data_IF_508078259914
#
_entry.id   IF_508078259914
#
_cell.length_a   1.000
_cell.length_b   1.000
_cell.length_c   1.000
_cell.angle_alpha   90.00
_cell.angle_beta   90.00
_cell.angle_gamma   90.00
#
_symmetry.space_group_name_H-M   'P 1'
#
loop_
_entity.id
_entity.type
_entity.pdbx_description
1 polymer ?
#
# COMPACT_ATOMS: atom_id res chain seq x y z
N UNK A 1 -19.57 7.66 -0.82
CA UNK A 1 -18.14 7.33 -1.71
C UNK A 1 -17.23 6.67 -0.62
N UNK A 2 -16.63 5.73 -1.40
CA UNK A 2 -16.18 5.10 -0.35
C UNK A 2 -14.99 4.12 -0.58
N UNK A 3 -14.02 4.62 0.19
CA UNK A 3 -13.02 4.60 -0.06
C UNK A 3 -12.47 3.21 0.22
N UNK A 4 -11.23 2.69 0.11
CA UNK A 4 -10.10 1.01 -0.23
C UNK A 4 -10.65 0.02 0.41
N UNK A 5 -11.48 -0.07 1.89
CA UNK A 5 -11.82 -1.40 2.06
C UNK A 5 -13.29 -1.05 1.74
N UNK A 6 -14.05 -0.05 1.60
CA UNK A 6 -15.47 -0.08 1.06
C UNK A 6 -15.46 -0.69 -0.31
N UNK A 7 -14.19 -0.56 -0.93
CA UNK A 7 -14.39 -1.17 -2.46
C UNK A 7 -13.69 -1.98 -2.47
N UNK A 8 -12.74 -2.89 -1.47
CA UNK A 8 -12.87 -4.33 -1.69
C UNK A 8 -14.38 -5.05 -0.30
N UNK A 9 -14.58 -4.23 0.68
CA UNK A 9 -16.11 -4.66 0.67
C UNK A 9 -17.15 -5.31 -0.19
N UNK A 10 -17.54 -3.53 -0.88
CA UNK A 10 -18.01 -3.70 -2.67
C UNK A 10 -17.99 -5.00 -3.30
N UNK A 11 -16.67 -5.08 -3.76
CA UNK A 11 -16.41 -5.84 -4.93
C UNK A 11 -16.32 -7.86 -4.39
N UNK A 12 -16.08 -7.70 -2.84
CA UNK A 12 -16.07 -9.42 -2.01
C UNK A 12 -17.76 -9.53 -1.75
N UNK A 13 -18.93 -8.59 -1.37
CA UNK A 13 -20.11 -8.49 -1.24
C UNK A 13 -20.45 -9.45 -2.26
N UNK A 14 -21.28 -10.36 -2.07
CA UNK A 14 -22.17 -11.60 -2.85
C UNK A 14 -21.03 -12.68 -3.57
N UNK A 15 -19.47 -12.16 -2.85
CA UNK A 15 -18.76 -13.25 -3.92
C UNK A 15 -18.04 -14.68 -2.36
N UNK A 16 -18.47 -15.81 -3.12
CA UNK A 16 -18.71 -17.05 -1.85
C UNK A 16 -16.75 -17.21 -2.10
N UNK A 17 -16.02 -17.02 -2.97
CA UNK A 17 -14.43 -16.98 -2.41
C UNK A 17 -13.58 -16.01 -1.88
N UNK A 18 -14.60 -14.81 -1.36
CA UNK A 18 -13.84 -13.57 -0.79
C UNK A 18 -13.62 -13.96 0.70
N UNK A 19 -13.71 -14.91 0.97
CA UNK A 19 -14.06 -15.62 2.55
C UNK A 19 -13.28 -15.36 3.55
N UNK A 20 -14.31 -14.35 4.73
CA UNK A 20 -13.68 -13.62 5.91
C UNK A 20 -13.57 -12.66 5.59
N UNK A 21 -13.30 -11.98 4.24
CA UNK A 21 -12.45 -10.51 3.34
C UNK A 21 -13.30 -9.54 4.77
N UNK A 22 -14.87 -9.68 4.43
CA UNK A 22 -15.66 -8.49 5.08
C UNK A 22 -15.86 -8.56 6.30
N UNK A 23 -15.37 -9.69 6.81
CA UNK A 23 -15.16 -9.59 8.40
C UNK A 23 -14.04 -8.83 9.27
N UNK A 24 -12.79 -9.67 8.36
CA UNK A 24 -11.66 -8.70 8.57
C UNK A 24 -11.71 -7.32 8.24
N UNK A 25 -11.73 -6.79 7.71
CA UNK A 25 -12.65 -5.28 7.45
C UNK A 25 -13.26 -4.78 7.99
N UNK A 26 -14.08 -5.29 8.63
CA UNK A 26 -14.79 -4.60 9.97
C UNK A 26 -13.76 -4.85 11.36
N UNK A 27 -13.76 -5.83 11.68
CA UNK A 27 -12.61 -6.06 12.48
C UNK A 27 -12.10 -4.68 12.48
N UNK A 28 -10.65 -4.91 11.73
CA UNK A 28 -9.79 -3.73 11.51
C UNK A 28 -10.68 -2.06 11.53
N UNK A 29 -11.65 -2.09 11.06
CA UNK A 29 -12.53 -0.77 11.00
C UNK A 29 -12.74 -0.46 12.21
N UNK A 30 -13.99 -1.40 13.14
CA UNK A 30 -14.08 -0.97 14.74
C UNK A 30 -12.60 -0.91 15.40
N UNK A 31 -11.98 -1.35 15.60
CA UNK A 31 -10.44 -1.37 16.41
C UNK A 31 -9.85 -0.16 15.59
N UNK A 32 -9.52 0.62 14.06
CA UNK A 32 -9.36 2.19 14.22
C UNK A 32 -9.93 2.74 14.72
N UNK A 33 -12.31 2.61 15.02
CA UNK A 33 -12.82 3.33 15.53
C UNK A 33 -12.51 3.86 16.90
N UNK A 34 -12.49 2.12 17.51
CA UNK A 34 -12.21 2.25 18.76
C UNK A 34 -10.73 3.03 19.53
N UNK A 35 -9.14 2.91 18.88
CA UNK A 35 -8.23 3.28 19.12
C UNK A 35 -7.73 4.83 18.67
N UNK A 36 -8.20 5.20 17.91
CA UNK A 36 -8.06 5.91 16.93
C UNK A 36 -8.63 7.81 18.36
N UNK A 37 -10.07 7.56 18.71
CA UNK A 37 -9.88 8.78 19.36
C UNK A 37 -8.77 8.77 21.28
N UNK A 38 -8.20 7.56 21.45
CA UNK A 38 -7.47 7.36 22.51
C UNK A 38 -5.67 7.62 22.18
N UNK A 39 -5.07 7.34 21.03
CA UNK A 39 -4.09 7.51 20.56
C UNK A 39 -3.53 7.84 19.37
N UNK A 40 -4.75 8.81 18.87
CA UNK A 40 -4.21 9.26 17.53
C UNK A 40 -4.40 8.80 16.23
N UNK A 41 -3.85 9.39 15.14
CA UNK A 41 -3.63 8.56 13.70
C UNK A 41 -2.52 7.56 13.46
N UNK A 42 -1.06 8.30 13.78
CA UNK A 42 -0.25 7.75 13.47
C UNK A 42 -0.23 6.48 14.75
N UNK A 43 -0.38 6.41 16.05
CA UNK A 43 -0.10 5.37 16.79
C UNK A 43 -0.89 4.22 16.78
N UNK A 44 -2.25 4.85 15.84
CA UNK A 44 -3.33 3.56 15.84
C UNK A 44 -2.95 3.02 14.67
N UNK A 45 -2.15 3.74 13.48
CA UNK A 45 -2.14 2.80 12.36
C UNK A 45 -0.86 2.07 12.29
N UNK A 46 -0.01 2.79 13.18
CA UNK A 46 0.97 2.29 14.21
C UNK A 46 1.09 0.50 13.99
N UNK A 47 0.46 0.52 15.23
CA UNK A 47 -0.22 -0.39 16.37
C UNK A 47 -1.15 -1.43 15.23
N UNK A 48 -1.53 -1.69 14.48
CA UNK A 48 -2.40 -2.05 13.84
C UNK A 48 -1.85 -2.46 12.28
N UNK A 49 -0.40 -2.71 12.48
CA UNK A 49 0.18 -3.03 11.03
C UNK A 49 0.12 -4.50 10.67
N UNK A 50 0.31 -5.36 11.74
CA UNK A 50 -0.39 -6.73 11.80
C UNK A 50 -1.49 -7.16 10.81
N UNK A 51 -2.32 -6.89 11.12
CA UNK A 51 -3.68 -6.66 11.06
C UNK A 51 -3.87 -6.40 10.06
N UNK A 52 -3.43 -4.68 9.23
CA UNK A 52 -3.56 -4.55 7.51
C UNK A 52 -2.57 -5.49 7.02
N UNK A 53 -1.30 -5.87 6.78
CA UNK A 53 -0.54 -7.08 6.91
C UNK A 53 -1.53 -8.34 6.37
N UNK A 54 -2.25 -8.69 7.67
CA UNK A 54 -3.01 -10.23 7.65
C UNK A 54 -3.74 -9.50 6.27
N UNK A 55 -4.67 -8.23 6.38
CA UNK A 55 -5.65 -7.97 5.52
C UNK A 55 -5.14 -7.90 3.78
N UNK A 56 -4.02 -7.26 3.65
CA UNK A 56 -3.67 -6.55 2.47
C UNK A 56 -3.10 -8.45 1.55
N UNK A 57 -2.40 -9.59 2.73
CA UNK A 57 -2.16 -10.58 2.02
C UNK A 57 -3.25 -11.72 1.78
N UNK A 58 -4.59 -11.22 2.43
CA UNK A 58 -5.64 -12.26 2.02
C UNK A 58 -6.39 -11.45 0.81
N UNK A 59 -6.33 -10.11 0.65
CA UNK A 59 -7.03 -9.33 -0.26
C UNK A 59 -6.12 -9.65 -2.05
N UNK A 60 -4.48 -9.65 -1.44
CA UNK A 60 -3.78 -10.52 -2.93
C UNK A 60 -4.16 -12.19 -2.86
N UNK A 61 -4.31 -12.69 -2.17
CA UNK A 61 -4.53 -14.11 -2.48
C UNK A 61 -6.15 -14.29 -3.05
N UNK A 62 -7.24 -13.61 -2.78
CA UNK A 62 -8.42 -13.49 -3.18
C UNK A 62 -8.60 -12.38 -4.73
N UNK A 63 -7.34 -11.61 -4.61
CA UNK A 63 -7.38 -10.93 -6.25
C UNK A 63 -6.71 -12.53 -7.25
N UNK A 64 -5.78 -12.60 -7.25
CA UNK A 64 -4.91 -13.71 -7.62
C UNK A 64 -5.45 -14.90 -7.92
N UNK A 65 -6.33 -15.86 -7.12
CA UNK A 65 -7.16 -17.14 -7.16
C UNK A 65 -8.35 -16.74 -7.80
N UNK A 66 -9.00 -15.58 -7.92
CA UNK A 66 -10.68 -15.23 -8.95
C UNK A 66 -10.06 -14.56 -9.74
N UNK A 67 -8.78 -14.13 -10.67
CA UNK A 67 -8.66 -13.48 -11.64
C UNK A 67 -9.57 -12.47 -11.69
N UNK A 68 -9.70 -11.52 -10.16
CA UNK A 68 -10.14 -10.24 -10.04
C UNK A 68 -9.49 -9.24 -10.54
N UNK A 69 -8.21 -9.07 -10.50
CA UNK A 69 -7.26 -8.22 -10.39
C UNK A 69 -7.78 -6.61 -11.16
N UNK A 70 -8.52 -7.40 -12.67
CA UNK A 70 -9.10 -5.83 -13.41
C UNK A 70 -10.20 -5.51 -13.17
N UNK A 71 -10.83 -6.55 -12.47
CA UNK A 71 -12.12 -5.28 -11.53
C UNK A 71 -11.99 -5.12 -10.45
N UNK A 72 -10.92 -4.88 -10.20
CA UNK A 72 -9.92 -4.51 -8.29
C UNK A 72 -9.34 -3.02 -9.05
N UNK A 73 -8.45 -3.04 -10.29
CA UNK A 73 -8.23 -1.79 -10.99
C UNK A 73 -9.12 -0.77 -11.63
N UNK A 74 -10.25 -1.14 -11.75
CA UNK A 74 -11.40 -0.66 -12.35
C UNK A 74 -12.24 0.29 -11.52
N UNK A 75 -12.30 -0.47 -10.28
CA UNK A 75 -13.21 -0.04 -8.77
C UNK A 75 -12.13 0.91 -8.35
N UNK A 76 -10.96 0.74 -8.48
CA UNK A 76 -9.99 1.88 -7.66
C UNK A 76 -10.08 3.08 -8.38
N UNK A 77 -9.95 2.66 -10.21
CA UNK A 77 -9.87 3.78 -10.68
C UNK A 77 -11.19 4.78 -10.76
N UNK A 78 -12.70 4.10 -10.53
CA UNK A 78 -13.87 4.80 -10.13
C UNK A 78 -13.74 5.83 -8.48
N UNK A 79 -13.45 5.20 -8.14
CA UNK A 79 -12.82 6.04 -6.44
C UNK A 79 -11.91 7.01 -6.79
N UNK A 80 -10.76 6.96 -7.61
CA UNK A 80 -10.21 8.09 -7.87
C UNK A 80 -10.86 9.46 -8.95
N UNK A 81 -11.81 9.31 -9.72
CA UNK A 81 -12.53 9.47 -10.77
C UNK A 81 -13.29 10.30 -9.84
N UNK A 82 -13.52 9.70 -8.89
CA UNK A 82 -14.89 10.45 -7.80
C UNK A 82 -14.31 11.50 -6.41
N UNK A 83 -13.09 11.12 -6.25
CA UNK A 83 -12.23 11.78 -5.06
C UNK A 83 -11.34 13.22 -6.13
N UNK A 84 -10.89 12.86 -7.11
CA UNK A 84 -10.46 13.77 -7.95
C UNK A 84 -11.34 14.93 -8.11
N UNK A 85 -12.95 15.03 -8.19
CA UNK A 85 -13.69 15.76 -8.54
C UNK A 85 -14.59 16.31 -6.90
N UNK A 86 -13.79 15.69 -6.01
CA UNK A 86 -14.79 16.35 -4.42
C UNK A 86 -13.95 17.82 -4.53
N UNK A 87 -14.68 18.78 -3.48
CA UNK A 87 -14.43 19.49 -3.09
C UNK A 87 -13.16 19.78 -2.00
N UNK A 88 -12.96 18.85 -1.04
CA UNK A 88 -12.44 18.29 -0.21
C UNK A 88 -11.01 18.27 -0.74
N UNK A 89 -9.64 18.85 -0.29
CA UNK A 89 -8.32 19.16 -0.62
C UNK A 89 -7.92 17.51 0.08
N UNK A 90 -8.53 17.23 0.71
CA UNK A 90 -7.97 15.87 1.19
C UNK A 90 -8.64 14.32 0.57
N UNK A 91 -9.61 14.88 0.03
CA UNK A 91 -9.71 13.76 -1.28
C UNK A 91 -9.31 14.10 -2.68
N UNK A 92 -9.09 14.76 -2.63
CA UNK A 92 -8.55 15.09 -3.83
C UNK A 92 -6.68 14.69 -3.77
N UNK A 93 -6.21 14.71 -2.69
CA UNK A 93 -5.01 14.10 -2.54
C UNK A 93 -4.58 12.95 -2.67
N UNK A 94 -5.62 12.41 -1.74
CA UNK A 94 -6.00 10.79 -1.74
C UNK A 94 -6.07 10.23 -3.35
N UNK A 95 -6.76 10.83 -3.83
CA UNK A 95 -7.06 10.34 -4.90
C UNK A 95 -5.51 10.50 -5.69
N UNK A 96 -4.72 11.42 -5.80
CA UNK A 96 -3.25 11.42 -6.32
C UNK A 96 -2.55 10.31 -5.80
N UNK A 97 -2.45 10.18 -4.40
CA UNK A 97 -2.13 8.92 -4.00
C UNK A 97 -2.32 7.65 -4.19
N UNK A 98 -3.44 7.47 -4.43
CA UNK A 98 -4.20 6.23 -5.07
C UNK A 98 -3.64 5.97 -6.45
N UNK A 99 -3.74 6.91 -7.33
CA UNK A 99 -3.16 6.75 -8.66
C UNK A 99 -1.43 6.53 -8.83
N UNK A 100 -0.89 7.32 -7.77
CA UNK A 100 0.88 6.72 -7.90
C UNK A 100 0.74 5.20 -7.03
N UNK A 101 0.11 4.66 -5.89
CA UNK A 101 0.05 3.12 -5.28
C UNK A 101 -0.25 2.68 -6.73
N UNK A 102 -1.26 2.85 -7.20
CA UNK A 102 -2.06 1.87 -8.60
C UNK A 102 -0.31 2.18 -9.19
N UNK A 103 0.23 3.04 -10.13
CA UNK A 103 0.99 2.80 -10.83
C UNK A 103 2.27 2.09 -10.56
N UNK A 104 2.80 2.22 -9.56
CA UNK A 104 3.62 1.43 -8.65
C UNK A 104 2.81 -0.27 -8.89
N UNK A 105 1.67 -0.58 -7.87
CA UNK A 105 1.37 -1.44 -8.31
C UNK A 105 1.01 -2.83 -9.56
N UNK A 106 0.54 -1.68 -10.25
CA UNK A 106 0.65 -2.23 -11.86
C UNK A 106 2.03 -2.79 -12.24
N UNK A 107 3.52 -1.91 -12.34
CA UNK A 107 4.40 -2.54 -11.84
C UNK A 107 4.90 -3.63 -12.02
N UNK A 108 4.50 -3.66 -10.36
CA UNK A 108 4.80 -4.91 -9.77
C UNK A 108 4.01 -5.97 -10.51
N UNK A 109 2.74 -6.04 -10.54
CA UNK A 109 1.73 -7.18 -11.27
C UNK A 109 2.68 -7.42 -12.70
N UNK A 110 2.68 -6.52 -13.50
CA UNK A 110 3.31 -6.83 -14.68
C UNK A 110 4.29 -7.85 -14.73
N UNK A 111 5.23 -7.48 -13.85
CA UNK A 111 6.78 -8.25 -13.55
C UNK A 111 6.01 -9.49 -12.69
N UNK A 112 4.62 -9.66 -11.87
CA UNK A 112 4.25 -11.08 -11.50
C UNK A 112 3.54 -11.59 -12.32
N UNK A 113 2.77 -11.15 -13.50
CA UNK A 113 1.94 -11.80 -14.38
C UNK A 113 2.77 -12.57 -15.69
N UNK A 114 3.96 -12.04 -15.63
CA UNK A 114 5.02 -13.39 -16.30
C UNK A 114 5.11 -14.75 -15.68
N UNK A 115 4.68 -15.03 -14.35
CA UNK A 115 5.18 -15.92 -13.41
C UNK A 115 3.85 -16.23 -12.48
N UNK A 116 3.03 -16.38 -13.07
CA UNK A 116 1.64 -16.48 -12.47
C UNK A 116 1.03 -17.26 -11.53
N UNK A 117 1.53 -18.58 -12.28
CA UNK A 117 1.45 -19.95 -11.50
C UNK A 117 3.06 -20.00 -10.05
N UNK A 118 3.70 -19.39 -10.39
CA UNK A 118 4.68 -19.21 -9.16
C UNK A 118 4.01 -18.48 -8.28
N UNK A 119 3.36 -17.67 -8.55
CA UNK A 119 3.05 -16.34 -7.68
C UNK A 119 1.93 -17.16 -6.97
N UNK A 120 1.14 -18.06 -7.34
CA UNK A 120 -0.33 -18.78 -7.16
C UNK A 120 -0.19 -20.13 -5.66
N UNK A 121 1.59 -20.56 -6.11
CA UNK A 121 1.98 -21.39 -5.04
C UNK A 121 2.85 -20.47 -4.40
N UNK A 122 3.39 -19.77 -4.00
CA UNK A 122 3.46 -18.84 -3.14
C UNK A 122 2.75 -17.89 -2.44
N UNK A 123 1.60 -17.81 -3.10
CA UNK A 123 0.19 -17.16 -2.72
C UNK A 123 0.04 -17.25 -0.63
N UNK A 124 0.72 -18.76 -0.75
CA UNK A 124 0.54 -19.88 0.50
C UNK A 124 1.39 -19.45 1.92
N UNK A 125 2.51 -18.78 1.59
CA UNK A 125 3.50 -17.97 2.50
C UNK A 125 2.16 -16.79 3.78
N UNK A 126 2.43 -17.20 4.48
CA UNK A 126 2.34 -15.63 5.13
C UNK A 126 3.55 -15.66 5.85
N UNK A 127 3.36 -14.35 4.92
CA UNK A 127 4.56 -12.91 5.73
C UNK A 127 4.25 -12.35 7.00
N UNK A 128 4.96 -12.80 8.11
CA UNK A 128 4.33 -12.21 9.59
C UNK A 128 4.81 -10.52 9.22
N UNK A 129 5.01 -9.86 10.14
CA UNK A 129 5.23 -8.51 10.15
C UNK A 129 6.76 -8.39 10.94
N UNK A 130 7.20 -9.34 11.80
CA UNK A 130 8.31 -9.48 12.11
C UNK A 130 9.29 -10.27 11.45
N UNK A 131 9.05 -10.92 10.09
CA UNK A 131 9.90 -10.94 9.18
C UNK A 131 9.83 -9.47 8.25
N UNK A 132 9.33 -8.83 7.75
CA UNK A 132 9.24 -7.41 7.18
C UNK A 132 10.17 -6.37 8.26
N UNK A 133 10.35 -7.05 9.82
CA UNK A 133 10.92 -6.20 10.69
C UNK A 133 12.37 -6.97 10.11
N UNK A 134 12.72 -7.99 10.15
CA UNK A 134 13.87 -8.53 10.28
C UNK A 134 14.98 -8.06 9.13
N UNK A 135 13.98 -8.16 7.70
CA UNK A 135 14.27 -7.59 6.50
C UNK A 135 15.09 -5.98 6.44
N UNK A 136 14.66 -5.26 7.29
CA UNK A 136 15.06 -4.01 7.51
C UNK A 136 16.77 -4.08 8.63
N UNK A 137 16.93 -4.96 9.28
CA UNK A 137 17.69 -5.29 10.06
C UNK A 137 19.24 -6.39 9.06
N UNK A 138 18.41 -6.24 8.10
CA UNK A 138 19.49 -7.20 6.76
C UNK A 138 20.93 -6.26 6.25
N UNK A 139 21.80 -6.18 6.15
CA UNK A 139 22.96 -5.77 5.44
C UNK A 139 22.83 -5.11 3.91
N UNK A 140 22.07 -5.81 3.50
CA UNK A 140 21.71 -5.04 2.23
C UNK A 140 20.81 -4.49 1.97
N UNK A 141 21.44 -3.21 1.14
CA UNK A 141 20.50 -2.40 1.06
C UNK A 141 18.93 -2.07 0.74
N UNK A 142 19.33 -3.10 -0.39
CA UNK A 142 17.70 -3.34 -1.68
C UNK A 142 17.05 -4.17 -0.66
N UNK A 143 17.30 -5.01 0.41
CA UNK A 143 16.51 -5.72 1.44
C UNK A 143 15.80 -4.70 1.90
N UNK A 144 16.44 -3.70 2.85
CA UNK A 144 16.13 -2.91 3.65
C UNK A 144 15.28 -1.63 3.16
N UNK A 145 15.29 -1.56 1.68
CA UNK A 145 14.32 -0.37 0.80
C UNK A 145 12.98 -1.38 0.73
N UNK A 146 12.84 -2.56 0.46
CA UNK A 146 11.80 -3.53 0.00
C UNK A 146 10.91 -3.65 1.36
N UNK A 147 11.77 -4.01 2.21
CA UNK A 147 11.36 -4.14 3.82
C UNK A 147 10.34 -2.39 4.37
N UNK A 148 11.13 -1.21 4.26
CA UNK A 148 10.36 -0.60 4.13
C UNK A 148 9.50 0.19 3.42
N UNK A 149 9.59 -0.20 1.84
CA UNK A 149 8.48 -0.34 0.86
C UNK A 149 7.19 -0.87 1.69
N UNK A 150 7.21 -2.49 1.99
CA UNK A 150 6.12 -3.06 2.58
C UNK A 150 5.62 -2.10 3.21
N UNK A 151 6.38 -1.38 4.76
CA UNK A 151 5.95 -0.64 5.68
C UNK A 151 4.79 0.37 4.97
N UNK A 152 5.63 1.00 4.43
CA UNK A 152 5.00 2.46 3.68
C UNK A 152 3.59 2.69 3.02
N UNK A 153 3.35 0.86 2.53
CA UNK A 153 2.19 0.75 1.54
C UNK A 153 1.59 0.14 2.55
N UNK A 154 1.78 -0.23 3.83
CA UNK A 154 1.32 -0.51 4.67
C UNK A 154 0.39 -0.05 5.91
N UNK A 155 0.79 1.32 5.66
CA UNK A 155 0.75 2.77 6.79
C UNK A 155 -0.22 3.25 5.49
N UNK A 156 0.24 3.14 4.27
CA UNK A 156 -1.10 4.28 3.38
C UNK A 156 -2.26 2.85 3.32
N UNK A 157 -2.13 1.87 3.67
CA UNK A 157 -3.48 1.52 3.44
C UNK A 157 -4.39 1.48 4.87
N UNK A 158 -3.84 1.71 6.14
CA UNK A 158 -4.57 2.18 7.09
C UNK A 158 -4.71 3.50 6.96
N UNK A 159 -4.04 4.19 6.78
CA UNK A 159 -4.59 5.69 6.39
C UNK A 159 -5.82 5.99 5.81
N UNK A 160 -5.74 4.87 4.21
CA UNK A 160 -7.18 4.92 3.47
C UNK A 160 -8.12 4.38 4.55
N UNK A 161 -8.23 3.39 5.45
CA UNK A 161 -9.69 3.44 6.06
C UNK A 161 -9.74 4.75 7.11
N UNK A 162 -8.84 4.91 7.38
CA UNK A 162 -8.91 6.24 8.55
C UNK A 162 -9.86 7.56 7.50
N UNK A 163 -9.21 7.65 7.10
CA UNK A 163 -9.76 7.81 5.75
C UNK A 163 -11.44 8.37 5.36
N UNK A 164 -11.58 7.02 5.34
CA UNK A 164 -13.14 6.14 5.24
C UNK A 164 -14.31 6.53 6.31
N UNK A 165 -13.65 6.06 7.39
CA UNK A 165 -14.38 6.56 8.69
C UNK A 165 -14.46 7.92 8.68
N UNK A 166 -13.41 8.75 8.56
CA UNK A 166 -14.00 10.41 8.41
C UNK A 166 -15.18 10.46 7.73
N UNK A 167 -14.87 9.89 6.49
CA UNK A 167 -15.79 10.21 5.53
C UNK A 167 -17.63 9.77 5.40
N UNK A 168 -17.24 8.72 5.63
CA UNK A 168 -18.86 7.89 5.88
C UNK A 168 -19.24 7.85 7.45
N UNK A 169 -18.56 7.39 8.07
CA UNK A 169 -19.21 7.87 9.85
C UNK A 169 -18.82 9.20 10.05
N UNK A 170 -18.49 10.12 10.22
CA UNK A 170 -18.15 11.32 10.69
C UNK A 170 -17.23 11.55 11.70
N UNK A 171 -16.01 10.99 11.45
CA UNK A 171 -15.45 10.68 12.63
C UNK A 171 -14.70 11.95 13.09
N UNK A 172 -14.36 12.31 14.19
CA UNK A 172 -13.71 13.70 14.28
C UNK A 172 -12.21 13.47 14.42
N UNK A 173 -11.41 14.10 13.49
CA UNK A 173 -9.78 13.50 12.99
C UNK A 173 -9.69 15.14 12.50
N UNK A 174 -8.30 15.44 13.37
CA UNK A 174 -7.26 16.19 12.88
C UNK A 174 -6.98 16.25 11.07
N UNK A 175 -7.73 16.74 10.14
CA UNK A 175 -7.18 16.63 8.71
C UNK A 175 -5.82 17.10 8.47
N UNK A 176 -5.04 18.04 8.84
CA UNK A 176 -3.77 18.36 8.67
C UNK A 176 -2.89 17.17 9.29
N UNK A 177 -3.07 16.41 10.37
CA UNK A 177 -2.42 14.68 10.66
C UNK A 177 -2.90 13.99 9.66
N UNK A 178 -4.06 13.77 9.16
CA UNK A 178 -4.42 12.68 8.16
C UNK A 178 -3.41 13.24 6.93
N UNK A 179 -3.31 14.66 6.72
CA UNK A 179 -2.63 15.05 5.31
C UNK A 179 -1.24 14.65 4.92
N UNK A 180 -0.38 15.17 6.03
CA UNK A 180 0.79 14.76 6.61
C UNK A 180 0.51 13.19 6.45
N UNK A 181 0.33 12.68 7.37
CA UNK A 181 0.11 11.09 7.21
C UNK A 181 -0.14 10.71 5.27
N UNK A 182 -0.70 10.69 4.81
CA UNK A 182 -1.16 10.67 3.67
C UNK A 182 0.34 11.25 2.65
N UNK A 183 0.76 11.96 2.68
CA UNK A 183 2.11 12.30 1.85
C UNK A 183 2.94 11.93 2.43
N UNK A 184 3.27 11.51 3.25
CA UNK A 184 4.63 11.10 4.19
C UNK A 184 4.48 9.25 4.04
N UNK A 185 3.54 8.99 3.75
CA UNK A 185 3.44 7.67 3.72
C UNK A 185 3.33 7.19 1.96
N UNK A 186 3.00 7.40 1.13
CA UNK A 186 2.67 7.59 -0.20
C UNK A 186 4.31 8.80 -0.34
N UNK A 187 4.62 9.17 -0.18
CA UNK A 187 5.97 9.57 -0.81
C UNK A 187 7.72 8.89 -0.01
N UNK A 188 7.16 8.25 1.02
CA UNK A 188 8.03 6.92 1.30
C UNK A 188 8.11 6.00 0.44
N UNK A 189 6.38 5.38 -0.14
CA UNK A 189 6.24 4.24 -0.44
C UNK A 189 7.29 4.50 -2.03
N UNK A 190 6.43 5.32 -2.59
CA UNK A 190 7.12 5.71 -3.58
C UNK A 190 8.71 5.90 -4.37
N UNK A 191 9.25 6.50 -3.08
CA UNK A 191 10.94 6.71 -2.80
C UNK A 191 11.43 5.44 -2.55
N UNK A 192 11.11 4.59 -1.60
CA UNK A 192 11.59 3.40 -1.69
C UNK A 192 11.41 2.19 -2.73
N UNK A 193 10.35 2.49 -3.81
CA UNK A 193 9.99 1.68 -4.91
C UNK A 193 10.73 2.36 -6.06
N UNK A 194 11.44 3.17 -6.11
CA UNK A 194 12.47 4.02 -6.93
C UNK A 194 13.96 3.66 -6.95
N UNK A 195 13.85 3.88 -5.16
CA UNK A 195 15.34 3.26 -4.77
C UNK A 195 15.67 1.27 -5.59
N UNK A 196 14.73 0.95 -5.54
CA UNK A 196 14.77 -0.70 -5.66
C UNK A 196 14.49 -0.68 -7.15
N UNK A 197 13.98 -0.24 -8.03
CA UNK A 197 13.85 0.05 -9.80
C UNK A 197 12.66 -0.06 -10.03
N UNK A 198 11.72 -0.92 -8.96
CA UNK A 198 10.28 -1.12 -9.02
C UNK A 198 9.40 0.11 -9.98
N UNK A 199 9.60 1.05 -9.81
CA UNK A 199 9.36 2.17 -10.38
C UNK A 199 9.93 3.73 -10.58
N UNK A 200 9.83 4.58 -11.30
CA UNK A 200 9.99 5.67 -11.96
C UNK A 200 9.20 6.77 -11.97
N UNK A 201 9.38 7.98 -11.40
CA UNK A 201 8.23 8.81 -11.27
C UNK A 201 8.07 9.46 -12.97
N UNK A 202 7.91 10.01 -13.85
CA UNK A 202 8.34 10.78 -15.09
C UNK A 202 8.84 11.82 -14.80
N UNK A 203 9.68 12.39 -15.96
CA UNK A 203 10.68 13.38 -15.58
C UNK A 203 10.01 14.49 -15.45
N UNK A 204 9.07 14.88 -16.68
CA UNK A 204 8.32 16.13 -16.68
C UNK A 204 7.01 16.46 -15.22
N UNK A 205 6.86 15.01 -14.46
CA UNK A 205 5.88 15.15 -13.58
C UNK A 205 6.60 16.35 -12.32
N UNK A 206 5.53 17.37 -12.57
CA UNK A 206 5.58 18.35 -11.46
C UNK A 206 4.74 18.56 -10.25
N UNK A 207 3.82 17.67 -10.30
CA UNK A 207 3.51 17.52 -9.01
C UNK A 207 3.72 17.33 -7.93
N UNK A 208 3.21 18.07 -6.57
CA UNK A 208 4.32 18.49 -5.29
C UNK A 208 4.34 16.65 -4.65
N UNK A 209 3.37 15.77 -4.84
CA UNK A 209 3.91 14.54 -4.54
C UNK A 209 4.58 13.64 -4.93
N UNK A 210 4.83 14.31 -6.21
CA UNK A 210 6.09 13.30 -6.93
C UNK A 210 7.22 14.03 -7.17
N UNK A 211 7.36 15.16 -6.65
CA UNK A 211 8.53 15.96 -6.12
C UNK A 211 8.73 15.93 -5.06
N UNK A 212 8.53 15.63 -4.13
CA UNK A 212 8.56 15.04 -2.71
C UNK A 212 9.25 13.58 -2.72
N UNK A 213 8.74 12.94 -3.69
CA UNK A 213 9.26 11.39 -3.79
C UNK A 213 10.36 11.39 -4.58
N UNK A 214 10.48 12.52 -5.32
CA UNK A 214 12.26 12.66 -6.56
C UNK A 214 13.25 12.89 -5.46
N UNK A 215 12.87 13.92 -4.39
CA UNK A 215 13.76 14.61 -3.43
C UNK A 215 14.17 13.51 -2.39
N UNK A 216 13.02 12.52 -2.26
CA UNK A 216 13.17 11.81 -0.63
C UNK A 216 14.38 10.86 -1.43
N UNK A 217 13.61 10.16 -2.46
CA UNK A 217 14.72 8.81 -3.58
C UNK A 217 16.21 9.71 -3.72
N UNK A 218 16.61 10.89 -4.08
CA UNK A 218 17.86 11.34 -3.81
C UNK A 218 18.63 11.28 -3.00
N UNK A 219 17.88 11.87 -1.80
CA UNK A 219 18.04 11.98 -0.29
C UNK A 219 18.84 10.29 0.01
N UNK A 220 17.92 9.63 0.07
CA UNK A 220 18.14 8.57 0.43
C UNK A 220 19.73 7.37 -0.35
N UNK A 221 19.40 7.76 -1.72
CA UNK A 221 20.87 7.50 -2.49
C UNK A 221 21.90 8.38 -1.99
N UNK A 222 22.28 9.95 -1.70
CA UNK A 222 22.80 9.97 -1.28
C UNK A 222 23.58 9.80 0.47
N UNK A 223 22.75 9.10 0.65
CA UNK A 223 22.89 8.65 2.39
C UNK A 223 23.57 6.82 2.25
N UNK A 224 23.54 6.58 1.21
CA UNK A 224 23.97 4.74 1.12
C UNK A 224 24.46 4.54 -0.61
N UNK A 225 25.69 4.08 -0.16
CA UNK A 225 26.17 3.07 -1.86
C UNK A 225 25.05 2.82 -2.78
N UNK A 226 25.50 2.85 -3.43
CA UNK A 226 24.45 2.30 -4.87
C UNK A 226 23.70 0.98 -4.74
N UNK A 227 22.29 1.12 -4.52
CA UNK A 227 21.70 -0.50 -4.65
C UNK A 227 22.05 -0.90 -5.75
N UNK A 228 22.41 -2.46 -5.31
CA UNK A 228 22.63 -3.27 -6.23
C UNK A 228 20.92 -3.53 -6.58
N UNK A 229 20.95 -3.51 -8.32
CA UNK A 229 19.87 -4.00 -8.55
C UNK A 229 19.85 -5.84 -9.24
N UNK A 230 18.83 -6.30 -8.31
CA UNK A 230 18.27 -7.88 -7.93
C UNK A 230 17.60 -7.83 -9.49
N UNK A 231 18.17 -9.00 -9.91
CA UNK A 231 17.08 -9.34 -11.04
C UNK A 231 16.23 -10.22 -10.40
N UNK A 232 14.56 -10.59 -10.41
CA UNK A 232 14.38 -11.96 -10.37
C UNK A 232 15.15 -13.18 -10.32
N UNK A 233 15.90 -13.41 -11.37
CA UNK A 233 16.99 -14.44 -11.73
C UNK A 233 18.29 -14.66 -10.38
N UNK A 234 18.37 -13.12 -9.66
CA UNK A 234 19.16 -13.25 -8.55
C UNK A 234 18.69 -13.30 -7.69
N UNK A 235 17.08 -13.12 -7.29
CA UNK A 235 16.36 -13.56 -5.70
C UNK A 235 16.37 -15.20 -6.00
N UNK A 236 15.68 -15.71 -7.45
CA UNK A 236 15.59 -17.11 -7.35
C UNK A 236 16.90 -18.15 -7.01
N UNK A 237 18.00 -17.19 -7.55
CA UNK A 237 19.49 -18.33 -6.87
C UNK A 237 19.70 -17.92 -5.50
N UNK A 238 19.25 -17.12 -4.87
CA UNK A 238 19.12 -16.60 -3.44
C UNK A 238 18.65 -17.85 -2.27
N UNK A 239 17.48 -18.02 -2.72
CA UNK A 239 16.64 -18.66 -2.52
C UNK A 239 16.88 -20.58 -2.69
N UNK A 240 17.09 -20.94 -3.47
CA UNK A 240 18.04 -22.39 -3.80
C UNK A 240 19.13 -23.31 -3.53
N UNK A 241 19.42 -22.05 -2.64
CA UNK A 241 20.88 -21.90 -1.67
C UNK A 241 20.81 -22.08 0.08
#
# INVERSE_FOLDING_TARGET
MTAFPNIISNLVEGDKEAGGLNREIRELTDLIEFRLPQKGLEETVQGLLPDILELRMRTGQWILRGNNLERCFQAVDKEIQALSKSEHEIDRLLAEALEITIAITQKIMDTVGANRDAALVSSSLDLPLNAIEAMEQMPDKSIQFLAKMLKSILLFDGIVVVHSLWKNKGLNLDLEELSRSIRSATSHYGAYSTLIGLWQPGDDDERQLIRNIKILAAKFRSKTEPARLYKIEDLEKMAAN
#
